data_IF_554461862827
#
_entry.id   IF_554461862827
#
_cell.length_a   1.000
_cell.length_b   1.000
_cell.length_c   1.000
_cell.angle_alpha   90.00
_cell.angle_beta   90.00
_cell.angle_gamma   90.00
#
_symmetry.space_group_name_H-M   'P 1'
#
loop_
_entity.id
_entity.type
_entity.pdbx_description
1 polymer ?
#
# COMPACT_ATOMS: atom_id res chain seq x y z
N UNK A 1 -13.96 9.32 12.73
CA UNK A 1 -14.34 8.26 14.26
C UNK A 1 -14.16 7.00 14.05
N UNK A 2 -15.09 6.14 12.98
CA UNK A 2 -15.81 4.96 12.66
C UNK A 2 -14.77 3.82 11.89
N UNK A 3 -14.21 4.19 11.34
CA UNK A 3 -12.85 3.25 10.76
C UNK A 3 -12.24 2.28 11.85
N UNK A 4 -12.08 3.23 12.82
CA UNK A 4 -10.68 2.59 13.85
C UNK A 4 -9.45 3.02 13.42
N UNK A 5 -8.44 2.19 13.84
CA UNK A 5 -6.94 2.99 13.91
C UNK A 5 -6.59 2.30 12.48
N UNK A 6 -5.80 3.03 11.84
CA UNK A 6 -5.41 2.74 10.26
C UNK A 6 -6.41 2.95 9.33
N UNK A 7 -7.16 3.01 9.49
CA UNK A 7 -8.41 3.17 8.46
C UNK A 7 -8.59 4.55 7.86
N UNK A 8 -7.77 5.15 6.97
CA UNK A 8 -7.73 6.58 6.04
C UNK A 8 -8.19 6.51 4.97
N UNK A 9 -9.36 7.43 4.91
CA UNK A 9 -9.53 7.26 3.22
C UNK A 9 -9.85 8.80 2.91
N UNK A 10 -9.28 9.11 1.90
CA UNK A 10 -9.22 10.52 1.29
C UNK A 10 -10.10 10.83 0.01
N UNK A 11 -11.24 11.32 -0.57
CA UNK A 11 -11.78 10.97 -1.79
C UNK A 11 -10.95 12.14 -2.90
N UNK A 12 -10.14 13.50 -2.18
CA UNK A 12 -10.20 14.56 -2.48
C UNK A 12 -8.60 13.91 -3.12
N UNK A 13 -7.92 13.66 -2.95
CA UNK A 13 -6.62 12.94 -3.66
C UNK A 13 -6.60 11.78 -4.01
N UNK A 14 -7.98 11.19 -3.93
CA UNK A 14 -7.87 9.57 -4.58
C UNK A 14 -7.16 8.44 -3.96
N UNK A 15 -7.37 8.78 -2.29
CA UNK A 15 -6.59 7.75 -1.54
C UNK A 15 -8.44 6.50 -0.77
N UNK A 16 -8.41 5.79 -1.66
CA UNK A 16 -9.47 4.98 -1.34
C UNK A 16 -9.42 4.26 -0.09
N UNK A 17 -8.10 4.30 0.50
CA UNK A 17 -7.45 3.29 1.46
C UNK A 17 -8.19 3.02 2.83
N UNK A 18 -8.10 1.88 3.59
CA UNK A 18 -8.07 1.59 5.01
C UNK A 18 -9.67 0.04 5.01
N UNK A 19 -8.75 -0.30 4.02
CA UNK A 19 -9.64 -2.03 4.61
C UNK A 19 -9.66 -2.79 5.45
N UNK A 20 -10.00 -3.33 6.71
CA UNK A 20 -9.83 -4.22 7.72
C UNK A 20 -9.94 -5.43 7.29
N UNK A 21 -10.32 -6.08 5.74
CA UNK A 21 -10.56 -7.23 5.72
C UNK A 21 -9.41 -7.06 4.85
N UNK A 22 -8.41 -8.19 5.23
CA UNK A 22 -7.10 -8.38 4.47
C UNK A 22 -7.20 -8.99 2.66
N UNK A 23 -7.05 -8.37 2.14
CA UNK A 23 -7.22 -8.58 0.62
C UNK A 23 -8.56 -8.21 -0.12
N UNK A 24 -9.08 -7.71 0.93
CA UNK A 24 -10.96 -7.10 0.13
C UNK A 24 -10.36 -5.79 -0.95
N UNK A 25 -9.39 -5.39 -0.73
CA UNK A 25 -9.12 -4.54 -1.53
C UNK A 25 -8.21 -4.33 -2.57
N UNK A 26 -8.31 -5.88 -2.98
CA UNK A 26 -7.89 -6.58 -4.06
C UNK A 26 -8.84 -6.31 -5.80
N UNK A 27 -10.17 -6.89 -5.41
CA UNK A 27 -11.10 -6.81 -6.40
C UNK A 27 -11.54 -5.32 -6.43
N UNK A 28 -11.42 -4.65 -5.29
CA UNK A 28 -11.87 -2.74 -5.26
C UNK A 28 -11.39 -2.66 -6.00
N UNK A 29 -9.63 -2.63 -6.11
CA UNK A 29 -8.60 -1.84 -6.65
C UNK A 29 -9.22 -2.15 -8.11
N UNK A 30 -9.34 -3.21 -8.50
CA UNK A 30 -9.82 -3.67 -9.81
C UNK A 30 -10.88 -2.97 -10.54
N UNK A 31 -12.07 -2.85 -9.74
CA UNK A 31 -13.25 -2.13 -9.33
C UNK A 31 -13.39 -0.91 -9.71
N UNK A 32 -12.36 -0.19 -8.98
CA UNK A 32 -11.71 1.39 -9.30
C UNK A 32 -11.47 1.55 -11.08
N UNK A 33 -10.24 0.69 -11.07
CA UNK A 33 -9.61 0.82 -12.23
C UNK A 33 -10.35 0.69 -13.76
N UNK A 34 -11.80 -0.44 -13.33
CA UNK A 34 -12.93 -0.52 -14.46
C UNK A 34 -13.28 0.70 -14.78
N UNK A 35 -13.81 1.36 -13.53
CA UNK A 35 -14.12 2.78 -13.45
C UNK A 35 -13.80 3.88 -14.33
N UNK A 36 -12.15 3.66 -14.01
CA UNK A 36 -11.55 4.95 -14.59
C UNK A 36 -11.36 4.82 -16.37
N UNK A 37 -11.24 3.25 -16.03
CA UNK A 37 -11.53 2.87 -18.16
C UNK A 37 -12.70 3.31 -18.31
N UNK A 38 -13.98 3.28 -18.21
CA UNK A 38 -15.06 3.00 -18.52
C UNK A 38 -14.95 4.47 -18.72
N UNK A 39 -15.06 5.26 -17.59
CA UNK A 39 -15.43 6.91 -17.80
C UNK A 39 -14.26 7.54 -18.43
N UNK A 40 -13.32 7.03 -19.12
CA UNK A 40 -12.11 7.33 -20.04
C UNK A 40 -11.58 8.86 -19.36
N UNK A 41 -10.94 8.31 -18.05
CA UNK A 41 -10.08 9.71 -17.55
C UNK A 41 -8.81 9.53 -17.49
N UNK A 42 -8.24 8.47 -18.31
CA UNK A 42 -7.13 8.36 -18.54
C UNK A 42 -5.96 8.00 -16.77
N UNK A 43 -6.62 7.95 -16.11
CA UNK A 43 -6.19 7.46 -14.17
C UNK A 43 -6.13 6.31 -14.42
N UNK A 44 -5.28 5.78 -13.63
CA UNK A 44 -5.31 4.15 -13.16
C UNK A 44 -5.26 4.24 -11.54
N UNK A 45 -5.61 2.87 -11.40
CA UNK A 45 -5.51 2.37 -9.40
C UNK A 45 -4.17 1.87 -9.12
N UNK A 46 -3.29 2.49 -7.96
CA UNK A 46 -2.39 1.19 -7.40
C UNK A 46 -3.03 0.63 -6.16
N UNK A 47 -3.36 -0.59 -6.67
CA UNK A 47 -3.58 -1.84 -6.00
C UNK A 47 -2.12 -2.28 -4.85
N UNK A 48 -2.41 -1.69 -2.94
CA UNK A 48 -1.43 -2.11 -2.64
C UNK A 48 -1.94 -3.34 -1.44
N UNK A 49 -1.23 -4.45 -1.40
CA UNK A 49 -1.84 -5.71 -0.54
C UNK A 49 -0.78 -6.51 -0.18
N UNK A 50 -0.24 -6.73 1.27
CA UNK A 50 0.61 -7.56 1.84
C UNK A 50 0.99 -9.00 1.44
N UNK A 51 2.31 -9.42 1.49
CA UNK A 51 2.50 -11.21 1.15
C UNK A 51 1.44 -11.99 1.60
N UNK A 52 0.79 -11.67 3.01
CA UNK A 52 -0.43 -12.65 3.42
C UNK A 52 -1.76 -12.07 2.50
N UNK A 53 -1.97 -11.20 2.06
CA UNK A 53 -3.24 -10.87 1.26
C UNK A 53 -2.89 -11.67 -0.21
N UNK A 54 -2.22 -11.76 -0.60
CA UNK A 54 -2.00 -12.43 -1.85
C UNK A 54 -1.95 -14.13 -1.71
N UNK A 55 -2.75 -15.01 -0.86
CA UNK A 55 -3.17 -16.05 -0.53
C UNK A 55 -4.86 -16.28 -0.52
N UNK A 56 -5.42 -15.15 -0.72
CA UNK A 56 -6.84 -14.98 -0.57
C UNK A 56 -6.99 -15.04 -2.23
N UNK A 57 -8.45 -16.10 -2.35
CA UNK A 57 -8.99 -16.42 -3.89
C UNK A 57 -9.38 -15.50 -3.96
N UNK A 58 -9.59 -14.18 -3.70
CA UNK A 58 -10.23 -12.90 -4.34
C UNK A 58 -9.19 -12.18 -5.30
N UNK A 59 -7.64 -12.50 -4.95
CA UNK A 59 -6.56 -12.37 -5.43
C UNK A 59 -6.94 -12.82 -7.15
N UNK A 60 -7.25 -14.04 -7.54
CA UNK A 60 -7.43 -14.76 -8.26
C UNK A 60 -8.09 -14.48 -9.57
N UNK A 61 -9.55 -14.31 -9.08
CA UNK A 61 -10.40 -13.80 -9.10
C UNK A 61 -10.45 -12.18 -10.68
N UNK A 62 -10.02 -11.42 -9.46
CA UNK A 62 -9.45 -9.72 -10.01
C UNK A 62 -8.68 -9.89 -10.96
N UNK A 63 -7.61 -10.94 -10.81
CA UNK A 63 -6.67 -10.91 -11.86
C UNK A 63 -7.00 -11.48 -13.02
N UNK A 64 -8.04 -12.80 -13.06
CA UNK A 64 -8.07 -12.97 -14.44
C UNK A 64 -8.98 -12.08 -15.00
N UNK A 65 -10.33 -11.30 -13.86
CA UNK A 65 -10.77 -10.14 -15.25
C UNK A 65 -9.90 -8.93 -15.00
N UNK A 66 -8.75 -8.61 -14.18
CA UNK A 66 -8.13 -7.46 -14.68
C UNK A 66 -7.42 -7.57 -15.86
N UNK A 67 -6.96 -9.12 -15.92
CA UNK A 67 -5.75 -9.54 -17.37
C UNK A 67 -6.83 -9.47 -18.83
N UNK A 68 -8.41 -10.07 -18.33
CA UNK A 68 -9.29 -10.14 -19.67
C UNK A 68 -9.80 -8.71 -19.86
N UNK A 69 -10.29 -8.31 -18.86
CA UNK A 69 -10.92 -6.42 -19.48
C UNK A 69 -9.50 -5.43 -19.33
N UNK A 70 -8.44 -5.57 -19.59
CA UNK A 70 -7.20 -5.00 -19.82
C UNK A 70 -7.37 -3.83 -19.15
N UNK A 71 -7.38 -3.85 -17.40
CA UNK A 71 -7.87 -2.62 -16.75
C UNK A 71 -6.81 -2.01 -16.23
N UNK A 72 -6.80 -0.86 -16.32
CA UNK A 72 -5.27 -0.05 -15.79
C UNK A 72 -5.27 -0.13 -14.53
N UNK A 73 -4.96 -1.30 -13.75
CA UNK A 73 -4.45 -1.22 -12.29
C UNK A 73 -2.80 -1.79 -11.96
N UNK A 74 -2.34 -1.14 -11.55
CA UNK A 74 -1.03 -1.82 -10.78
C UNK A 74 -1.23 -2.42 -9.32
N UNK A 75 -1.16 -3.74 -9.98
CA UNK A 75 -1.72 -4.82 -8.29
C UNK A 75 0.57 -4.84 -7.95
N UNK A 76 0.33 -4.46 -6.58
CA UNK A 76 1.35 -4.20 -5.61
C UNK A 76 1.53 -5.12 -4.80
N UNK A 77 2.11 -6.05 -4.30
CA UNK A 77 2.63 -6.80 -3.22
C UNK A 77 3.79 -6.05 -2.53
N UNK A 78 3.10 -5.78 -1.39
CA UNK A 78 4.43 -5.50 -0.29
C UNK A 78 5.00 -6.45 0.63
N UNK A 79 5.89 -7.06 -0.31
CA UNK A 79 6.75 -8.49 0.52
C UNK A 79 7.66 -8.05 1.42
N UNK A 80 7.15 -8.02 2.73
CA UNK A 80 7.79 -8.02 3.79
C UNK A 80 8.68 -8.76 4.19
N UNK A 81 8.19 -10.25 3.71
CA UNK A 81 8.32 -11.84 4.51
C UNK A 81 7.45 -12.47 5.13
N UNK A 82 6.64 -11.68 5.63
CA UNK A 82 5.54 -11.99 7.26
C UNK A 82 4.39 -11.74 7.00
N UNK A 83 3.16 -12.52 7.18
CA UNK A 83 1.89 -12.37 7.31
C UNK A 83 1.67 -12.55 8.95
N UNK A 84 1.86 -11.33 9.54
CA UNK A 84 2.15 -11.17 11.26
C UNK A 84 3.36 -11.45 11.09
N UNK A 85 3.34 -12.95 11.67
CA UNK A 85 4.15 -14.11 11.94
C UNK A 85 4.56 -15.05 11.22
N UNK A 86 3.64 -15.36 10.37
CA UNK A 86 4.12 -16.20 9.44
C UNK A 86 4.75 -16.10 8.23
N UNK A 87 5.72 -16.51 7.90
CA UNK A 87 6.78 -16.35 7.03
C UNK A 87 6.29 -16.65 5.40
N UNK A 88 6.41 -16.21 4.30
CA UNK A 88 5.71 -16.73 2.98
C UNK A 88 6.25 -18.04 2.97
N UNK A 89 7.77 -18.43 3.12
CA UNK A 89 8.04 -19.77 3.03
C UNK A 89 7.06 -21.29 3.92
N UNK A 90 6.28 -20.67 4.95
CA UNK A 90 5.60 -21.30 5.12
C UNK A 90 4.02 -20.84 4.69
N UNK A 91 3.65 -20.83 3.59
CA UNK A 91 2.48 -20.53 3.14
C UNK A 91 2.46 -20.70 1.80
N UNK A 92 3.07 -21.29 1.10
CA UNK A 92 3.12 -21.79 -0.34
C UNK A 92 4.46 -22.31 -0.68
N UNK A 93 4.53 -22.92 -1.52
CA UNK A 93 5.59 -23.58 -2.76
C UNK A 93 6.43 -22.36 -3.39
N UNK A 94 5.01 -21.55 -3.52
CA UNK A 94 5.82 -20.02 -4.74
C UNK A 94 6.19 -19.38 -3.43
N UNK A 95 7.44 -18.61 -3.37
CA UNK A 95 8.05 -17.88 -2.69
C UNK A 95 8.36 -16.30 -3.35
N UNK A 96 8.23 -16.62 -4.43
CA UNK A 96 8.50 -15.74 -5.53
C UNK A 96 7.64 -15.01 -5.97
N UNK A 97 6.69 -14.20 -5.11
CA UNK A 97 4.97 -14.09 -5.25
C UNK A 97 4.80 -13.39 -6.69
N UNK A 98 5.75 -12.64 -7.66
CA UNK A 98 5.65 -11.79 -8.77
C UNK A 98 5.16 -13.29 -9.76
N UNK A 99 5.56 -14.40 -9.88
CA UNK A 99 5.39 -15.60 -10.57
C UNK A 99 4.02 -16.21 -10.31
N UNK A 100 2.67 -15.60 -9.67
CA UNK A 100 1.33 -15.99 -9.33
C UNK A 100 0.98 -15.03 -10.62
N UNK A 101 1.20 -14.16 -10.43
CA UNK A 101 1.04 -12.56 -11.99
C UNK A 101 1.48 -13.23 -13.82
N UNK A 102 2.64 -14.35 -13.57
CA UNK A 102 3.02 -15.14 -14.74
C UNK A 102 1.88 -15.95 -14.86
N UNK A 103 1.04 -16.53 -14.14
CA UNK A 103 0.07 -17.70 -14.91
C UNK A 103 -1.14 -16.93 -15.32
N UNK A 104 -1.26 -15.61 -15.09
CA UNK A 104 -2.57 -15.36 -15.97
C UNK A 104 -1.96 -14.63 -17.27
N UNK A 105 -0.88 -14.69 -17.12
CA UNK A 105 0.06 -13.42 -18.87
C UNK A 105 0.56 -12.56 -18.36
N UNK A 106 0.05 -12.01 -17.20
CA UNK A 106 -0.04 -10.64 -17.10
C UNK A 106 1.72 -10.30 -16.81
N UNK A 107 2.18 -9.19 -17.35
CA UNK A 107 3.34 -8.62 -16.73
C UNK A 107 3.87 -8.43 -15.27
N UNK A 108 5.00 -9.25 -14.56
CA UNK A 108 4.78 -9.39 -13.71
C UNK A 108 6.35 -9.44 -13.20
N UNK A 109 6.84 -8.67 -12.00
CA UNK A 109 7.93 -8.58 -12.10
C UNK A 109 8.79 -8.49 -10.56
N UNK A 110 9.73 -8.87 -9.61
CA UNK A 110 10.00 -8.21 -8.51
C UNK A 110 11.06 -6.96 -8.91
N UNK A 111 10.88 -5.88 -7.49
CA UNK A 111 11.40 -4.39 -7.79
C UNK A 111 12.19 -4.54 -6.34
N UNK A 112 13.20 -4.60 -6.17
CA UNK A 112 13.84 -4.00 -4.77
C UNK A 112 13.26 -2.78 -4.48
N UNK A 113 12.01 -3.07 -3.42
CA UNK A 113 11.72 -1.74 -2.95
C UNK A 113 12.84 -1.12 -1.71
N UNK A 114 13.78 -1.25 -1.43
CA UNK A 114 14.67 -1.18 -0.36
C UNK A 114 15.17 -0.08 -1.17
N UNK A 115 15.40 0.33 -2.81
CA UNK A 115 15.52 1.33 -3.93
C UNK A 115 14.36 1.86 -3.98
N UNK A 116 14.86 3.55 -4.04
CA UNK A 116 13.79 4.94 -4.57
C UNK A 116 13.55 4.17 -5.63
N UNK A 117 14.91 4.37 -6.98
CA UNK A 117 14.88 4.21 -8.53
C UNK A 117 14.28 3.21 -8.67
N UNK A 118 14.73 1.79 -8.43
CA UNK A 118 13.87 0.90 -8.86
C UNK A 118 12.24 0.81 -8.74
N UNK A 119 11.88 1.40 -7.66
CA UNK A 119 10.50 1.50 -7.44
C UNK A 119 9.60 2.31 -8.56
N UNK A 120 9.90 3.46 -8.24
CA UNK A 120 10.51 4.49 -9.64
C UNK A 120 9.84 4.23 -10.84
N UNK A 121 11.40 3.57 -11.04
CA UNK A 121 11.16 3.05 -12.84
C UNK A 121 10.14 2.02 -12.93
N UNK A 122 9.43 1.13 -12.15
CA UNK A 122 8.92 -0.16 -11.96
C UNK A 122 7.46 0.57 -11.80
N UNK A 123 7.26 1.40 -11.70
CA UNK A 123 5.85 2.22 -11.27
C UNK A 123 5.52 2.72 -12.66
N UNK A 124 6.56 3.43 -13.40
CA UNK A 124 6.69 4.35 -13.84
C UNK A 124 6.18 3.39 -15.30
N UNK A 125 7.16 1.92 -15.55
CA UNK A 125 6.71 1.20 -17.28
C UNK A 125 5.43 0.67 -16.53
N UNK A 126 4.80 0.51 -15.81
CA UNK A 126 3.54 -0.08 -15.47
C UNK A 126 2.36 0.75 -15.62
N UNK A 127 2.58 2.06 -14.96
CA UNK A 127 1.71 3.16 -15.54
C UNK A 127 1.73 3.38 -16.57
N UNK A 128 2.48 3.84 -17.68
CA UNK A 128 2.78 4.01 -18.73
C UNK A 128 1.83 2.99 -19.45
N UNK A 129 2.21 1.56 -19.69
CA UNK A 129 1.57 0.36 -20.11
C UNK A 129 -0.39 0.14 -19.67
N UNK A 130 -0.97 0.69 -18.04
CA UNK A 130 -1.35 0.70 -18.15
C UNK A 130 -2.35 1.96 -18.22
N UNK A 131 -2.01 3.05 -18.71
CA UNK A 131 -2.31 4.13 -19.46
C UNK A 131 -2.80 4.11 -21.19
N UNK A 132 -1.59 3.06 -21.48
CA UNK A 132 -1.99 2.64 -22.82
C UNK A 132 -3.24 1.55 -23.47
N UNK A 133 -3.54 1.71 -22.45
CA UNK A 133 -4.55 -0.05 -22.20
C UNK A 133 -3.98 -1.22 -22.78
N UNK A 134 -3.24 -1.21 -22.35
CA UNK A 134 -2.02 -2.76 -22.64
C UNK A 134 -2.53 -3.64 -21.41
N UNK A 135 -3.24 -3.05 -20.56
CA UNK A 135 -3.64 -3.86 -19.16
C UNK A 135 -2.90 -4.15 -17.81
N UNK A 136 -3.08 -5.10 -17.19
CA UNK A 136 -3.16 -4.61 -15.68
C UNK A 136 -1.09 -4.84 -15.79
N UNK A 137 -0.50 -4.87 -14.44
CA UNK A 137 0.96 -5.00 -13.76
C UNK A 137 0.79 -5.00 -12.39
N UNK A 138 1.48 -6.68 -12.70
CA UNK A 138 1.65 -6.88 -10.90
C UNK A 138 3.16 -6.76 -10.49
N UNK A 139 3.51 -6.07 -9.67
CA UNK A 139 5.12 -6.02 -9.09
C UNK A 139 4.88 -6.59 -7.37
N UNK A 140 5.97 -7.25 -7.25
CA UNK A 140 6.55 -7.68 -6.19
C UNK A 140 7.73 -6.80 -5.47
N UNK A 141 7.01 -6.08 -4.39
CA UNK A 141 7.92 -5.05 -3.73
C UNK A 141 9.02 -5.88 -3.01
N UNK A 142 10.33 -6.13 -2.59
CA UNK A 142 10.79 -6.88 -1.90
C UNK A 142 11.25 -5.90 -1.08
N UNK A 143 10.90 -6.00 0.52
CA UNK A 143 11.10 -4.92 1.60
C UNK A 143 11.57 -5.52 2.75
N UNK A 144 11.00 -4.91 3.76
CA UNK A 144 11.21 -5.75 5.24
C UNK A 144 10.89 -4.65 6.13
N UNK A 145 10.21 -4.96 6.93
CA UNK A 145 9.18 -4.52 8.05
C UNK A 145 10.21 -4.82 9.40
N UNK A 146 10.39 -3.40 9.57
CA UNK A 146 11.74 -3.43 10.80
C UNK A 146 10.51 -3.37 12.49
N UNK A 147 9.49 -3.59 12.15
CA UNK A 147 9.12 -3.16 13.70
C UNK A 147 8.30 -4.87 13.70
N UNK A 148 7.46 -4.58 14.78
CA UNK A 148 6.60 -5.65 15.28
C UNK A 148 5.44 -5.38 13.84
N UNK A 149 4.61 -6.55 13.92
CA UNK A 149 3.35 -6.56 13.14
C UNK A 149 2.23 -5.44 13.22
N UNK A 150 2.33 -5.04 14.96
CA UNK A 150 1.53 -4.47 15.75
C UNK A 150 2.71 -3.81 16.85
N UNK A 151 1.75 -2.83 17.35
CA UNK A 151 2.63 -1.92 18.39
C UNK A 151 2.52 -3.21 19.86
N UNK A 152 1.73 -4.45 19.77
CA UNK A 152 2.00 -5.13 20.95
C UNK A 152 2.79 -6.30 20.47
N UNK A 153 3.07 -6.40 19.41
CA UNK A 153 3.56 -8.07 18.34
C UNK A 153 5.27 -7.75 19.02
N UNK A 154 5.75 -8.90 19.78
CA UNK A 154 7.08 -9.16 20.21
C UNK A 154 8.38 -9.70 19.20
N UNK A 155 7.19 -10.08 17.65
CA UNK A 155 8.77 -10.06 16.88
C UNK A 155 9.34 -11.71 17.21
N UNK A 156 8.72 -12.55 17.58
CA UNK A 156 9.84 -13.89 17.98
C UNK A 156 9.57 -15.03 16.91
N UNK A 157 9.25 -14.41 15.59
CA UNK A 157 9.24 -15.21 14.58
C UNK A 157 10.34 -15.01 13.67
N UNK A 158 11.62 -14.47 13.56
CA UNK A 158 12.69 -13.62 12.80
C UNK A 158 13.81 -13.56 13.99
N UNK A 159 14.80 -13.73 13.35
CA UNK A 159 16.20 -13.15 14.19
C UNK A 159 16.40 -11.65 14.56
N UNK A 160 17.68 -11.99 14.88
CA UNK A 160 17.91 -10.36 15.59
C UNK A 160 18.87 -10.34 14.18
N UNK A 161 19.56 -10.97 13.85
CA UNK A 161 20.76 -10.92 12.72
C UNK A 161 20.02 -10.73 11.91
N UNK A 162 18.87 -11.09 10.70
CA UNK A 162 17.92 -11.03 10.22
C UNK A 162 17.76 -9.77 10.01
N UNK A 163 17.17 -9.43 11.02
CA UNK A 163 16.70 -7.84 11.20
C UNK A 163 17.73 -6.95 11.40
N UNK A 164 19.07 -7.43 11.00
CA UNK A 164 20.08 -6.52 11.53
C UNK A 164 20.66 -6.13 10.00
N UNK A 165 21.12 -7.56 9.18
CA UNK A 165 20.99 -7.30 7.61
C UNK A 165 19.84 -6.58 6.99
N UNK A 166 18.85 -6.44 6.86
CA UNK A 166 18.32 -5.60 6.40
C UNK A 166 18.11 -3.62 6.77
N UNK A 167 18.60 -4.24 8.34
CA UNK A 167 18.79 -2.21 8.63
C UNK A 167 20.18 -1.30 7.70
N UNK A 168 20.92 -2.30 7.25
CA UNK A 168 22.15 -2.13 6.69
C UNK A 168 21.49 -1.60 5.56
N UNK A 169 20.51 -1.65 4.89
CA UNK A 169 20.65 -1.30 3.55
C UNK A 169 19.36 -0.82 3.46
N UNK A 170 18.91 0.56 4.70
CA UNK A 170 17.86 1.48 5.07
C UNK A 170 17.59 2.60 3.74
N UNK A 171 16.48 2.18 3.21
CA UNK A 171 16.30 3.08 2.08
C UNK A 171 16.61 4.59 2.48
N UNK A 172 16.28 5.03 3.78
CA UNK A 172 16.28 6.53 3.73
C UNK A 172 18.01 6.62 3.74
N UNK A 173 18.70 6.24 4.05
CA UNK A 173 20.22 6.08 4.35
C UNK A 173 20.78 6.49 2.83
N UNK A 174 20.31 5.05 2.19
CA UNK A 174 20.95 4.92 0.59
C UNK A 174 20.31 6.03 0.18
N UNK A 175 19.16 6.88 0.54
CA UNK A 175 18.86 8.16 -0.67
C UNK A 175 19.77 9.49 -0.39
N UNK A 176 19.92 9.22 1.23
CA UNK A 176 21.05 10.28 2.00
C UNK A 176 22.56 10.67 1.35
N UNK A 177 22.63 9.36 1.29
CA UNK A 177 24.21 8.89 0.47
C UNK A 177 24.23 9.43 -0.84
N UNK A 178 22.93 8.77 -1.85
CA UNK A 178 22.93 9.15 -3.05
C UNK A 178 22.96 10.90 -3.49
N UNK A 179 22.00 11.92 -2.20
CA UNK A 179 21.87 12.98 -2.20
C UNK A 179 23.42 13.87 -1.99
N UNK A 180 24.14 13.28 -1.45
CA UNK A 180 25.18 14.17 -0.65
C UNK A 180 26.50 13.72 -1.41
N UNK A 181 26.37 12.29 -2.30
CA UNK A 181 27.62 12.08 -3.35
C UNK A 181 27.25 12.78 -4.32
N UNK A 182 26.16 13.03 -4.76
CA UNK A 182 25.61 13.37 -6.06
C UNK A 182 25.83 15.38 -5.99
N UNK A 183 25.75 16.00 -4.65
CA UNK A 183 25.97 17.40 -4.10
C UNK A 183 24.70 18.11 -4.71
N UNK A 184 23.27 16.96 -4.40
CA UNK A 184 22.03 17.62 -4.73
C UNK A 184 21.26 18.63 -3.61
N UNK A 185 22.24 18.46 -2.43
CA UNK A 185 22.08 19.17 -1.28
C UNK A 185 23.26 18.61 -0.15
N UNK A 186 23.30 19.80 1.31
CA UNK A 186 24.10 19.60 2.07
C UNK A 186 23.47 18.93 3.12
N UNK A 187 24.58 18.44 3.86
CA UNK A 187 23.99 18.17 5.72
C UNK A 187 23.23 19.12 6.47
N UNK A 188 23.28 19.89 6.09
CA UNK A 188 22.46 21.34 6.78
C UNK A 188 21.16 21.46 5.88
N UNK A 189 21.09 21.50 4.49
CA UNK A 189 19.95 21.05 3.79
C UNK A 189 18.97 19.98 4.47
N UNK A 190 20.02 19.11 4.46
CA UNK A 190 19.14 17.90 5.41
C UNK A 190 18.70 18.30 6.66
N UNK A 191 19.18 18.83 7.39
CA UNK A 191 18.57 19.07 8.91
C UNK A 191 17.62 19.73 8.67
N UNK A 192 17.70 21.16 7.62
CA UNK A 192 16.73 21.84 7.92
C UNK A 192 15.22 21.04 7.24
N UNK A 193 15.21 19.98 6.52
CA UNK A 193 14.45 19.18 6.05
C UNK A 193 13.37 18.78 7.14
N UNK A 194 14.32 17.68 7.95
CA UNK A 194 13.84 16.94 9.23
C UNK A 194 13.28 17.84 9.82
N UNK A 195 14.11 18.73 10.56
CA UNK A 195 13.11 20.12 11.34
C UNK A 195 11.84 20.85 10.95
N UNK A 196 11.55 21.08 9.91
CA UNK A 196 10.43 21.40 9.35
C UNK A 196 9.65 20.35 9.09
N UNK A 197 9.59 19.17 8.60
CA UNK A 197 9.23 17.90 8.70
C UNK A 197 8.55 17.56 10.16
N UNK A 198 9.56 17.54 10.99
CA UNK A 198 9.01 17.59 12.53
C UNK A 198 8.14 18.21 12.93
N UNK A 199 8.47 19.52 13.00
CA UNK A 199 7.30 20.57 13.27
C UNK A 199 5.90 20.13 12.50
N UNK A 200 5.87 20.15 11.43
CA UNK A 200 4.66 19.64 10.99
C UNK A 200 4.16 18.50 11.42
N UNK A 201 4.82 17.35 11.93
CA UNK A 201 4.21 16.10 12.45
C UNK A 201 3.84 16.89 13.51
N UNK A 202 4.30 17.64 14.20
CA UNK A 202 3.53 18.05 16.11
C UNK A 202 2.70 18.65 15.78
N UNK A 203 2.61 19.46 14.67
CA UNK A 203 1.42 20.09 14.39
C UNK A 203 0.24 19.60 14.36
N UNK A 204 0.28 18.35 13.51
CA UNK A 204 -0.62 17.35 13.09
C UNK A 204 -1.13 16.63 13.99
N UNK A 205 -0.25 16.23 15.26
CA UNK A 205 -0.50 15.35 16.52
C UNK A 205 -1.20 16.18 16.87
N UNK A 206 -1.19 18.03 17.49
CA UNK A 206 -1.59 18.97 18.00
C UNK A 206 -3.05 18.97 17.92
N UNK A 207 -3.22 19.02 16.34
CA UNK A 207 -4.43 19.05 16.03
C UNK A 207 -5.31 18.11 16.65
N UNK A 208 -4.85 16.72 15.92
CA UNK A 208 -5.29 15.25 15.94
C UNK A 208 -5.84 15.18 18.14
N UNK A 209 -5.07 15.61 18.84
CA UNK A 209 -5.16 15.58 20.24
C UNK A 209 -6.33 16.55 20.82
N UNK A 210 -5.95 17.99 20.11
CA UNK A 210 -7.21 19.12 20.62
C UNK A 210 -8.51 18.76 19.58
N UNK A 211 -8.74 17.86 18.82
CA UNK A 211 -10.15 17.85 18.07
C UNK A 211 -10.96 17.66 18.82
N UNK A 212 -12.11 17.74 19.19
CA UNK A 212 -13.18 17.20 19.54
C UNK A 212 -13.26 15.72 19.15
N UNK A 213 -13.80 14.69 20.15
CA UNK A 213 -14.36 13.22 19.46
C UNK A 213 -15.95 13.75 18.76
N UNK A 214 -16.18 12.82 18.02
CA UNK A 214 -17.11 13.26 17.33
C UNK A 214 -18.21 12.68 18.26
N UNK A 215 -19.24 13.29 18.11
CA UNK A 215 -20.54 13.00 18.60
C UNK A 215 -21.05 12.06 18.62
N UNK A 216 -22.06 11.52 19.74
CA UNK A 216 -22.20 9.90 19.60
C UNK A 216 -23.28 9.58 18.62
N UNK A 217 -23.90 10.83 18.23
CA UNK A 217 -25.34 10.81 17.11
C UNK A 217 -24.66 10.29 15.68
N UNK A 218 -23.58 10.53 15.54
CA UNK A 218 -22.54 10.08 14.51
C UNK A 218 -22.78 8.77 13.89
N UNK A 219 -22.77 7.99 15.17
CA UNK A 219 -22.88 6.42 15.10
C UNK A 219 -23.96 6.20 13.62
N UNK A 220 -25.19 6.65 13.64
CA UNK A 220 -26.30 6.30 13.40
C UNK A 220 -26.39 7.50 11.68
N UNK A 221 -25.29 7.89 11.29
CA UNK A 221 -25.14 8.45 9.82
C UNK A 221 -24.60 7.91 9.58
N UNK A 222 -24.84 7.94 7.83
CA UNK A 222 -23.76 7.37 6.84
C UNK A 222 -24.07 5.61 6.23
N UNK A 223 -25.13 5.46 7.04
CA UNK A 223 -25.46 3.59 7.35
C UNK A 223 -26.34 3.67 5.80
N UNK A 224 -27.33 4.77 5.41
CA UNK A 224 -28.01 4.46 4.42
C UNK A 224 -28.04 6.43 3.81
N UNK A 225 -28.35 6.06 2.53
CA UNK A 225 -28.28 7.72 1.76
C UNK A 225 -29.75 8.31 2.17
N UNK A 226 -30.45 7.42 2.36
CA UNK A 226 -31.86 7.48 3.06
C UNK A 226 -31.89 8.11 4.87
N UNK A 227 -32.24 9.71 4.83
CA UNK A 227 -31.83 10.34 6.32
C UNK A 227 -33.53 9.49 6.89
N UNK A 228 -34.41 9.03 6.42
CA UNK A 228 -35.80 9.00 7.54
C UNK A 228 -35.80 7.65 7.03
N UNK A 229 -34.86 6.42 7.29
CA UNK A 229 -34.33 5.06 7.12
C UNK A 229 -35.09 4.10 8.81
N UNK A 230 -36.23 3.84 8.50
CA UNK A 230 -37.13 2.88 9.35
C UNK A 230 -37.13 2.55 10.64
N UNK A 231 -35.62 2.00 10.62
CA UNK A 231 -34.88 0.62 11.28
C UNK A 231 -33.72 1.07 12.02
N UNK A 232 -33.28 2.81 12.00
CA UNK A 232 -32.41 3.61 12.77
C UNK A 232 -33.11 4.38 13.76
N UNK A 233 -33.01 4.05 14.97
CA UNK A 233 -33.58 4.77 15.82
C UNK A 233 -32.83 5.32 16.93
N UNK A 234 -32.59 6.09 17.58
CA UNK A 234 -31.93 6.95 18.52
C UNK A 234 -32.23 6.15 19.76
#
# INVERSE_FOLDING_TARGET
GKGGSMHMFDKEVGFMGGHGIVGAQVPMGAGIAFAEKYNKTGKLCICYMGDGAVRQGALHEAFNMAMLWKLPVIFVVENNGYAMGTSVQRTSNVTDLYIIGKGYDMPSEPVNAMNVEDVHDAVSRAAERARAGEGPTFLEFKTYRYKGHSMSDPMKYRTKEELEEYRQRDTIEAVRHTILTNNMATEDDLTAIDEKIKARVLEAVDFAEKSPYPDASELYEDVYVQNDYPYIHD
#
